data_IF_846029092026
#
_entry.id   IF_846029092026
#
_cell.length_a   1.000
_cell.length_b   1.000
_cell.length_c   1.000
_cell.angle_alpha   90.00
_cell.angle_beta   90.00
_cell.angle_gamma   90.00
#
_symmetry.space_group_name_H-M   'P 1'
#
loop_
_entity.id
_entity.type
_entity.pdbx_description
1 polymer ?
#
# COMPACT_ATOMS: atom_id res chain seq x y z
N UNK A 1 10.80 0.51 -14.16
CA UNK A 1 9.48 0.27 -14.55
C UNK A 1 9.49 -1.44 -15.41
N UNK A 2 10.65 -2.24 -15.13
CA UNK A 2 10.65 -3.42 -15.70
C UNK A 2 9.96 -4.77 -15.36
N UNK A 3 9.26 -4.19 -13.59
CA UNK A 3 8.66 -5.23 -12.91
C UNK A 3 7.33 -5.47 -13.44
N UNK A 4 6.74 -4.86 -14.64
CA UNK A 4 5.42 -4.98 -14.64
C UNK A 4 5.05 -5.95 -15.94
N UNK A 5 6.40 -6.00 -16.20
CA UNK A 5 6.44 -6.90 -17.63
C UNK A 5 6.03 -8.32 -17.36
N UNK A 6 5.88 -8.96 -15.96
CA UNK A 6 5.86 -10.39 -15.92
C UNK A 6 4.12 -10.26 -14.89
N UNK A 7 3.81 -9.23 -15.35
CA UNK A 7 1.75 -9.29 -14.48
C UNK A 7 1.22 -10.67 -15.03
N UNK A 8 1.07 -11.84 -14.23
CA UNK A 8 -0.05 -12.81 -13.87
C UNK A 8 -1.16 -12.29 -13.91
N UNK A 9 -2.24 -12.01 -15.29
CA UNK A 9 -3.74 -11.80 -14.80
C UNK A 9 -4.34 -13.14 -14.55
N UNK A 10 -5.09 -13.16 -13.55
CA UNK A 10 -6.21 -13.95 -13.31
C UNK A 10 -7.44 -13.97 -14.06
N UNK A 11 -7.83 -15.24 -15.08
CA UNK A 11 -9.17 -14.81 -16.03
C UNK A 11 -10.42 -14.99 -15.03
N UNK A 12 -11.40 -14.02 -14.72
CA UNK A 12 -12.50 -14.50 -13.92
C UNK A 12 -13.55 -15.77 -14.24
N UNK A 13 -14.12 -16.19 -13.51
CA UNK A 13 -14.89 -17.56 -13.87
C UNK A 13 -16.48 -16.77 -14.25
N UNK A 14 -16.91 -15.65 -13.26
CA UNK A 14 -18.05 -14.86 -13.52
C UNK A 14 -17.38 -13.51 -13.63
N UNK A 15 -18.37 -12.60 -14.72
CA UNK A 15 -18.07 -11.66 -14.83
C UNK A 15 -17.99 -10.50 -14.01
N UNK A 16 -17.03 -9.84 -13.86
CA UNK A 16 -17.22 -9.21 -12.39
C UNK A 16 -17.33 -9.72 -11.12
N UNK A 17 -17.04 -10.96 -10.77
CA UNK A 17 -17.10 -12.06 -9.49
C UNK A 17 -15.64 -11.43 -8.37
N UNK A 18 -14.37 -11.33 -9.19
CA UNK A 18 -13.48 -10.24 -8.05
C UNK A 18 -14.01 -9.36 -7.69
N UNK A 19 -14.71 -8.66 -8.22
CA UNK A 19 -15.31 -7.14 -7.34
C UNK A 19 -16.54 -7.91 -6.79
N UNK A 20 -17.20 -8.56 -6.84
CA UNK A 20 -18.49 -8.96 -6.02
C UNK A 20 -17.84 -9.29 -4.77
N UNK A 21 -16.66 -10.41 -4.94
CA UNK A 21 -16.33 -10.81 -3.62
C UNK A 21 -15.20 -9.93 -3.26
N UNK A 22 -14.46 -8.93 -3.52
CA UNK A 22 -14.00 -7.74 -2.55
C UNK A 22 -15.15 -6.78 -2.25
N UNK A 23 -16.55 -6.49 -2.44
CA UNK A 23 -17.48 -6.22 -1.96
C UNK A 23 -18.04 -6.76 -0.98
N UNK A 24 -17.85 -7.75 -0.62
CA UNK A 24 -18.94 -9.24 -0.03
C UNK A 24 -17.53 -9.06 1.67
N UNK A 25 -16.49 -8.94 1.35
CA UNK A 25 -15.02 -9.04 2.14
C UNK A 25 -14.75 -7.53 2.82
N UNK A 26 -14.82 -6.39 1.99
CA UNK A 26 -15.19 -5.05 3.18
C UNK A 26 -16.41 -5.27 3.49
N UNK A 27 -17.90 -5.36 3.42
CA UNK A 27 -19.47 -5.54 4.16
C UNK A 27 -19.07 -6.23 5.21
N UNK A 28 -17.75 -7.75 5.35
CA UNK A 28 -17.61 -8.58 6.36
C UNK A 28 -16.36 -7.75 7.41
N UNK A 29 -16.17 -6.92 6.92
CA UNK A 29 -15.07 -5.74 8.15
C UNK A 29 -14.02 -6.24 8.96
N UNK A 30 -13.60 -7.76 8.25
CA UNK A 30 -12.68 -8.74 9.06
C UNK A 30 -11.18 -8.00 9.44
N UNK A 31 -10.68 -7.05 8.93
CA UNK A 31 -9.67 -6.85 8.36
C UNK A 31 -9.34 -5.10 8.57
N UNK A 32 -8.37 -4.89 9.33
CA UNK A 32 -8.39 -3.58 9.84
C UNK A 32 -7.75 -2.29 8.75
N UNK A 33 -6.75 -3.28 8.14
CA UNK A 33 -6.41 -2.47 6.94
C UNK A 33 -7.17 -2.65 5.57
N UNK A 34 -8.28 -3.36 5.54
CA UNK A 34 -8.80 -3.74 4.63
C UNK A 34 -7.90 -4.90 3.24
N UNK A 35 -9.61 -4.82 2.12
CA UNK A 35 -8.58 -5.99 1.05
C UNK A 35 -7.61 -5.41 0.45
N UNK A 36 -6.54 -6.01 -0.13
CA UNK A 36 -5.37 -5.45 -1.15
C UNK A 36 -5.89 -5.33 -2.16
N UNK A 37 -5.24 -4.20 -2.83
CA UNK A 37 -5.40 -2.97 -4.38
C UNK A 37 -5.60 -4.46 -5.01
N UNK A 38 -6.65 -4.02 -6.19
CA UNK A 38 -7.22 -5.16 -7.21
C UNK A 38 -7.59 -3.99 -8.17
N UNK A 39 -7.14 -4.68 -9.30
CA UNK A 39 -6.83 -3.96 -10.37
C UNK A 39 -8.15 -5.29 -11.77
N UNK A 40 -8.76 -4.44 -12.08
CA UNK A 40 -9.88 -5.18 -12.91
C UNK A 40 -9.20 -4.69 -14.14
N UNK A 41 -9.43 -5.54 -15.27
CA UNK A 41 -9.66 -5.56 -16.83
C UNK A 41 -10.82 -6.21 -17.40
N UNK A 42 -11.52 -5.21 -18.19
CA UNK A 42 -12.68 -5.69 -19.05
C UNK A 42 -12.05 -6.03 -20.75
N UNK A 43 -11.56 -6.94 -21.40
CA UNK A 43 -11.32 -7.32 -22.50
C UNK A 43 -12.38 -7.69 -23.33
N UNK A 44 -12.85 -7.06 -24.85
CA UNK A 44 -13.85 -7.43 -25.36
C UNK A 44 -13.14 -7.83 -27.05
N UNK A 45 -13.71 -9.29 -27.47
CA UNK A 45 -13.30 -9.84 -28.48
C UNK A 45 -14.44 -8.91 -29.53
N UNK A 46 -13.75 -7.77 -30.42
CA UNK A 46 -14.57 -7.10 -31.46
C UNK A 46 -15.60 -7.92 -32.51
N UNK A 47 -14.59 -9.41 -33.03
CA UNK A 47 -15.41 -10.20 -33.79
C UNK A 47 -16.25 -11.02 -33.59
N UNK A 48 -16.71 -11.36 -32.67
CA UNK A 48 -17.81 -11.70 -32.15
C UNK A 48 -19.13 -10.72 -31.95
N UNK A 49 -20.42 -11.36 -33.25
CA UNK A 49 -21.50 -10.27 -33.12
C UNK A 49 -22.12 -10.05 -31.72
N UNK A 50 -21.71 -10.64 -30.70
CA UNK A 50 -22.08 -10.16 -29.75
C UNK A 50 -21.48 -9.73 -28.67
N UNK A 51 -20.33 -8.90 -28.99
CA UNK A 51 -19.06 -8.98 -28.36
C UNK A 51 -18.53 -9.46 -27.30
N UNK A 52 -18.05 -10.47 -26.81
CA UNK A 52 -18.25 -11.61 -25.58
C UNK A 52 -17.16 -10.57 -24.83
N UNK A 53 -17.16 -10.99 -23.69
CA UNK A 53 -16.34 -9.53 -22.41
C UNK A 53 -15.82 -11.33 -21.43
N UNK A 54 -14.62 -10.54 -21.73
CA UNK A 54 -14.02 -11.15 -20.27
C UNK A 54 -13.02 -10.48 -19.46
N UNK A 55 -13.90 -10.77 -18.37
CA UNK A 55 -13.12 -9.94 -16.97
C UNK A 55 -11.73 -10.25 -16.53
N UNK A 56 -10.30 -10.10 -16.40
CA UNK A 56 -9.36 -10.63 -15.90
C UNK A 56 -8.97 -9.68 -14.40
N UNK A 57 -8.35 -9.98 -13.82
CA UNK A 57 -7.81 -9.37 -12.71
C UNK A 57 -6.37 -9.55 -11.67
N UNK A 58 -5.81 -8.94 -11.20
CA UNK A 58 -5.02 -9.45 -10.27
C UNK A 58 -4.99 -8.52 -8.86
N UNK A 59 -4.18 -8.99 -8.13
CA UNK A 59 -3.74 -8.07 -6.79
C UNK A 59 -2.35 -7.06 -7.13
N UNK A 60 -2.56 -5.91 -6.73
CA UNK A 60 -1.67 -4.74 -6.70
C UNK A 60 -1.22 -4.86 -4.77
N UNK A 61 0.33 -4.64 -4.81
CA UNK A 61 0.65 -4.47 -3.68
C UNK A 61 1.76 -3.54 -3.49
N UNK A 62 2.07 -2.06 -2.63
CA UNK A 62 3.37 -1.43 -3.15
C UNK A 62 3.00 -0.32 -4.25
N UNK A 63 1.83 -0.25 -5.17
CA UNK A 63 1.69 0.46 -5.81
C UNK A 63 1.28 2.37 -5.17
N UNK A 64 1.65 3.46 -5.41
CA UNK A 64 1.66 4.68 -4.78
C UNK A 64 0.28 5.23 -4.94
N UNK A 65 -0.82 4.84 -4.88
CA UNK A 65 -1.89 5.60 -4.60
C UNK A 65 -2.15 6.81 -4.16
N UNK A 66 -1.46 7.68 -4.69
CA UNK A 66 -1.78 9.27 -3.52
C UNK A 66 -2.72 10.33 -4.90
N UNK A 67 -2.45 9.88 -6.24
CA UNK A 67 -3.25 10.54 -7.36
C UNK A 67 -3.37 10.39 -8.07
N UNK A 68 -4.43 10.67 -9.19
CA UNK A 68 -5.28 10.27 -10.26
C UNK A 68 -4.14 9.59 -11.30
N UNK A 69 -2.97 10.79 -11.40
CA UNK A 69 -1.45 10.43 -12.42
C UNK A 69 -0.90 9.03 -11.98
N UNK A 70 -0.82 9.00 -11.01
CA UNK A 70 0.13 7.82 -10.59
C UNK A 70 -0.41 6.77 -10.87
N UNK A 71 -2.28 6.75 -11.36
CA UNK A 71 -2.70 5.28 -11.50
C UNK A 71 -2.83 5.30 -12.95
N UNK A 72 -2.95 6.67 -13.65
CA UNK A 72 -3.06 6.57 -15.15
C UNK A 72 -1.51 5.91 -15.49
N UNK A 73 -0.30 6.27 -14.72
CA UNK A 73 1.03 5.67 -15.31
C UNK A 73 1.14 4.36 -14.93
N UNK A 74 -0.04 3.75 -13.72
CA UNK A 74 -0.13 2.60 -13.52
C UNK A 74 -0.48 1.61 -15.02
N UNK A 75 -2.30 2.39 -15.10
CA UNK A 75 -2.82 1.97 -16.53
C UNK A 75 -1.86 1.82 -17.97
N UNK A 76 -1.05 3.09 -18.15
CA UNK A 76 -0.03 3.29 -19.54
C UNK A 76 0.80 2.22 -19.36
N UNK A 77 1.26 1.63 -18.42
CA UNK A 77 2.05 0.66 -18.62
C UNK A 77 1.44 -0.77 -18.51
N UNK A 78 0.71 -0.94 -17.73
CA UNK A 78 -0.53 -2.21 -18.42
C UNK A 78 -0.79 -2.15 -19.99
N UNK A 79 -1.24 -0.67 -20.65
CA UNK A 79 -1.73 -1.14 -21.83
C UNK A 79 -0.48 -1.11 -22.78
N UNK A 80 0.88 -0.97 -22.54
CA UNK A 80 1.99 -0.91 -23.21
C UNK A 80 2.41 -2.45 -23.43
N UNK A 81 2.35 -3.21 -22.10
CA UNK A 81 2.66 -4.50 -21.57
C UNK A 81 1.58 -5.86 -22.64
N UNK A 82 0.45 -5.36 -22.67
CA UNK A 82 -0.48 -6.05 -23.52
C UNK A 82 -0.05 -6.06 -24.95
N UNK A 83 0.27 -7.20 -25.35
CA UNK A 83 0.43 -7.71 -26.62
C UNK A 83 -0.30 -6.71 -28.01
N UNK A 84 -1.61 -6.46 -27.73
CA UNK A 84 -2.87 -5.57 -28.25
C UNK A 84 -2.18 -4.42 -28.59
N UNK A 85 -1.44 -3.99 -27.93
CA UNK A 85 -1.04 -1.80 -27.98
C UNK A 85 0.40 -2.01 -28.72
N UNK A 86 1.28 -2.82 -28.49
CA UNK A 86 2.74 -3.25 -29.32
C UNK A 86 2.69 -3.25 -30.86
N UNK A 87 1.58 -3.40 -31.40
CA UNK A 87 1.50 -2.88 -32.93
C UNK A 87 0.71 -1.76 -33.54
N UNK A 88 0.95 -0.29 -32.66
CA UNK A 88 0.30 0.87 -33.55
C UNK A 88 1.52 1.68 -33.82
N UNK A 89 3.00 2.03 -32.88
CA UNK A 89 3.86 2.28 -33.72
C UNK A 89 4.49 2.12 -34.66
N UNK A 90 5.13 0.49 -34.25
CA UNK A 90 6.41 0.20 -35.25
C UNK A 90 5.66 -0.43 -36.72
N UNK A 91 4.22 -0.99 -36.55
CA UNK A 91 3.58 -1.58 -37.74
C UNK A 91 2.74 -0.51 -38.88
N UNK A 92 2.50 0.10 -38.54
CA UNK A 92 2.21 1.11 -39.61
C UNK A 92 3.22 0.95 -40.92
N UNK A 93 4.50 0.91 -40.76
CA UNK A 93 5.05 0.84 -42.05
C UNK A 93 5.43 -0.38 -42.67
N UNK A 94 4.74 -1.92 -42.09
CA UNK A 94 5.03 -3.29 -42.31
C UNK A 94 3.79 -3.71 -42.71
N UNK A 95 2.36 -3.05 -42.52
CA UNK A 95 1.18 -3.74 -42.25
C UNK A 95 0.38 -4.19 -43.70
N UNK A 96 1.23 -3.48 -44.67
CA UNK A 96 0.93 -3.95 -46.46
C UNK A 96 0.58 -5.37 -47.32
N UNK A 97 1.22 -6.26 -46.04
CA UNK A 97 1.12 -7.82 -46.96
C UNK A 97 1.66 -8.29 -45.27
N UNK A 98 0.29 -9.68 -45.28
CA UNK A 98 -0.06 -10.51 -44.33
C UNK A 98 -0.43 -10.63 -42.77
N UNK A 99 -1.42 -10.30 -42.58
CA UNK A 99 -1.87 -11.68 -41.95
C UNK A 99 -3.55 -11.11 -41.48
N UNK A 100 -4.12 -12.50 -42.32
CA UNK A 100 -5.75 -12.96 -41.61
C UNK A 100 -5.37 -13.92 -40.08
N UNK A 101 -6.70 -13.05 -39.30
CA UNK A 101 -7.21 -13.58 -38.44
C UNK A 101 -6.05 -13.83 -37.20
N UNK A 102 -5.76 -13.33 -36.02
CA UNK A 102 -5.89 -13.42 -34.53
C UNK A 102 -6.74 -12.67 -34.15
N UNK A 103 -7.60 -13.44 -32.93
CA UNK A 103 -8.41 -12.96 -32.30
C UNK A 103 -7.66 -12.06 -31.39
N UNK A 104 -8.04 -10.62 -31.32
CA UNK A 104 -6.97 -9.79 -30.68
C UNK A 104 -8.23 -9.29 -29.99
N UNK A 105 -8.11 -10.05 -28.52
CA UNK A 105 -8.56 -9.20 -27.21
C UNK A 105 -8.40 -7.98 -26.84
N UNK A 106 -9.74 -6.50 -27.09
CA UNK A 106 -9.28 -5.60 -26.69
C UNK A 106 -9.62 -4.85 -25.55
N UNK A 107 -8.73 -3.97 -24.92
CA UNK A 107 -9.15 -3.79 -23.26
C UNK A 107 -10.32 -3.11 -23.62
N UNK A 108 -11.37 -2.99 -23.02
CA UNK A 108 -12.39 -2.19 -22.88
C UNK A 108 -12.60 -1.01 -22.04
N UNK A 109 -12.17 -1.78 -20.50
CA UNK A 109 -11.97 -1.18 -19.24
C UNK A 109 -10.98 -1.50 -18.34
N UNK A 110 -9.96 -0.75 -17.49
CA UNK A 110 -9.52 -0.43 -16.54
C UNK A 110 -9.72 -0.05 -15.35
N UNK A 111 -10.21 -0.74 -14.20
CA UNK A 111 -10.19 -0.20 -12.97
C UNK A 111 -9.47 -0.74 -12.01
N UNK A 112 -8.85 0.64 -10.78
CA UNK A 112 -8.06 0.35 -10.13
C UNK A 112 -9.30 0.40 -8.63
N UNK A 113 -8.96 -0.61 -7.63
CA UNK A 113 -9.79 -0.26 -6.42
C UNK A 113 -8.73 -0.22 -5.02
N UNK A 114 -8.53 0.50 -4.35
CA UNK A 114 -7.62 0.64 -3.63
C UNK A 114 -8.68 1.08 -1.77
N UNK A 115 -8.54 0.46 -0.74
CA UNK A 115 -9.00 0.66 -0.02
C UNK A 115 -9.00 1.48 1.52
N UNK A 116 -9.60 2.69 1.87
CA UNK A 116 -8.91 3.92 2.50
C UNK A 116 -9.37 3.55 3.99
N UNK A 117 -8.62 2.66 5.00
CA UNK A 117 -9.47 2.39 6.13
C UNK A 117 -9.62 3.43 6.95
N UNK A 118 -9.21 4.27 7.10
CA UNK A 118 -9.27 5.50 7.90
C UNK A 118 -10.75 6.11 7.56
N UNK A 119 -11.20 5.85 6.27
CA UNK A 119 -12.63 5.98 6.02
C UNK A 119 -14.19 4.60 5.78
N UNK A 120 -12.45 3.81 6.01
CA UNK A 120 -13.77 2.44 5.37
C UNK A 120 -14.68 2.70 4.02
N UNK A 121 -14.22 2.92 3.15
CA UNK A 121 -14.30 3.70 1.76
C UNK A 121 -13.04 2.66 0.74
N UNK A 122 -13.44 2.20 -0.56
CA UNK A 122 -12.86 2.29 -1.60
C UNK A 122 -12.59 3.15 -2.12
N UNK A 123 -11.71 3.72 -2.90
CA UNK A 123 -11.35 4.54 -3.76
C UNK A 123 -11.37 3.73 -5.10
N UNK A 124 -12.63 4.28 -6.13
CA UNK A 124 -12.28 3.32 -7.71
C UNK A 124 -12.00 4.69 -8.65
N UNK A 125 -10.89 3.84 -8.84
CA UNK A 125 -10.28 4.76 -10.50
C UNK A 125 -10.62 4.01 -11.72
N UNK A 126 -11.32 4.53 -12.28
CA UNK A 126 -11.99 3.72 -13.76
C UNK A 126 -12.05 4.05 -15.36
N UNK A 127 -10.89 3.87 -15.65
CA UNK A 127 -10.35 4.18 -17.12
C UNK A 127 -11.07 3.28 -18.64
N UNK A 128 -12.01 4.02 -18.57
CA UNK A 128 -12.71 3.28 -19.79
C UNK A 128 -12.61 4.01 -21.48
N UNK A 129 -11.81 2.83 -22.13
CA UNK A 129 -11.11 3.35 -23.32
C UNK A 129 -12.01 3.86 -24.23
N UNK A 130 -12.01 5.19 -25.12
CA UNK A 130 -10.37 5.43 -25.48
C UNK A 130 -9.63 6.48 -24.26
N UNK A 131 -11.05 7.18 -23.89
CA UNK A 131 -10.55 8.74 -22.96
C UNK A 131 -11.03 9.39 -22.10
N UNK A 132 -12.08 7.78 -21.23
CA UNK A 132 -13.21 8.44 -20.18
C UNK A 132 -12.40 7.77 -18.81
N UNK A 133 -11.32 8.51 -18.27
CA UNK A 133 -11.93 8.53 -16.60
C UNK A 133 -12.25 9.26 -15.54
N UNK A 134 -12.32 8.42 -15.08
CA UNK A 134 -13.68 8.69 -13.15
C UNK A 134 -12.82 7.91 -12.40
N UNK A 135 -12.88 8.77 -11.06
CA UNK A 135 -12.82 9.20 -9.34
C UNK A 135 -13.99 8.84 -8.71
N UNK A 136 -13.61 7.85 -8.22
CA UNK A 136 -15.10 7.80 -7.24
C UNK A 136 -14.44 7.78 -6.06
N UNK A 137 -15.23 7.22 -4.70
CA UNK A 137 -15.40 6.48 -3.58
C UNK A 137 -17.18 5.51 -3.61
N UNK A 138 -16.35 4.55 -2.77
CA UNK A 138 -17.67 3.39 -2.63
C UNK A 138 -17.38 3.37 -1.16
N UNK A 139 -18.64 3.80 -0.33
CA UNK A 139 -18.47 3.04 0.98
C UNK A 139 -19.64 1.55 1.07
N UNK A 140 -19.29 1.24 2.75
CA UNK A 140 -19.71 -0.36 2.40
C UNK A 140 -21.41 -0.58 2.15
N UNK A 141 -21.70 0.11 1.81
CA UNK A 141 -23.23 0.29 0.86
C UNK A 141 -23.68 0.64 -0.60
N UNK A 142 -22.39 0.38 -0.96
CA UNK A 142 -22.07 1.16 -2.34
C UNK A 142 -22.91 2.54 -2.51
N UNK A 143 -22.80 3.31 -1.80
CA UNK A 143 -22.67 4.55 -1.71
C UNK A 143 -21.69 5.42 -2.91
N UNK A 144 -21.90 6.18 -3.73
CA UNK A 144 -21.09 6.62 -4.27
C UNK A 144 -20.66 8.26 -4.12
N UNK A 145 -19.58 8.68 -3.88
CA UNK A 145 -18.87 9.98 -3.68
C UNK A 145 -18.02 10.04 -4.87
N UNK A 146 -18.52 10.90 -5.35
CA UNK A 146 -17.42 11.91 -6.83
C UNK A 146 -16.41 12.68 -6.55
N UNK A 147 -15.58 12.66 -7.26
CA UNK A 147 -14.41 13.74 -6.47
C UNK A 147 -14.15 13.16 -5.35
N UNK A 148 -13.34 12.68 -5.36
CA UNK A 148 -12.62 12.58 -3.78
C UNK A 148 -11.80 13.63 -3.27
N UNK A 149 -11.52 14.24 -2.40
CA UNK A 149 -10.79 15.32 -1.86
C UNK A 149 -8.89 14.67 -2.23
N UNK A 150 -8.22 15.68 -2.09
CA UNK A 150 -6.96 15.71 -1.88
C UNK A 150 -6.43 14.33 -0.26
N UNK A 151 -7.33 15.32 0.64
CA UNK A 151 -7.11 14.45 1.69
C UNK A 151 -7.53 13.30 1.84
N UNK A 152 -8.31 12.48 0.89
CA UNK A 152 -8.66 11.29 0.67
C UNK A 152 -7.48 10.24 -0.36
N UNK A 153 -7.15 11.39 -0.90
CA UNK A 153 -5.91 10.61 -1.92
C UNK A 153 -4.62 10.18 -0.67
N UNK A 154 -4.81 11.27 -0.10
CA UNK A 154 -3.62 11.11 0.93
C UNK A 154 -3.55 10.02 2.05
N UNK A 155 -4.88 9.72 2.45
CA UNK A 155 -5.62 9.01 3.46
C UNK A 155 -5.02 7.39 2.86
N UNK A 156 -5.15 7.28 1.09
CA UNK A 156 -5.47 6.11 0.55
C UNK A 156 -3.97 5.58 0.21
N UNK A 157 -2.76 6.99 0.06
CA UNK A 157 -1.58 6.19 -0.36
C UNK A 157 -0.69 5.66 0.97
N UNK A 158 -1.67 6.29 2.38
CA UNK A 158 -0.67 6.01 3.54
C UNK A 158 -1.26 4.34 3.37
N UNK A 159 -3.07 4.19 3.43
CA UNK A 159 -3.29 2.70 3.44
C UNK A 159 -2.43 1.71 2.51
N UNK A 160 -2.36 2.10 1.64
CA UNK A 160 -1.96 1.49 0.50
C UNK A 160 -0.49 0.88 0.86
N UNK A 161 0.62 1.95 1.11
CA UNK A 161 1.81 1.81 1.63
C UNK A 161 1.78 0.92 3.02
N UNK A 162 0.97 1.34 4.34
CA UNK A 162 0.69 0.60 5.47
C UNK A 162 0.63 -1.27 4.55
N UNK A 163 -0.48 -1.16 3.92
CA UNK A 163 -0.90 -3.23 3.37
C UNK A 163 1.01 -3.17 3.07
N UNK A 164 1.40 -3.02 1.57
CA UNK A 164 2.87 -2.96 1.22
C UNK A 164 3.99 -3.49 2.32
N UNK A 165 3.75 -2.76 3.85
CA UNK A 165 4.80 -2.22 4.91
C UNK A 165 4.66 -3.27 5.69
N UNK A 166 3.02 -4.49 5.66
CA UNK A 166 2.84 -5.72 6.71
C UNK A 166 2.83 -6.71 5.75
N UNK A 167 2.91 -6.44 4.04
CA UNK A 167 3.42 -8.15 3.53
C UNK A 167 4.91 -8.93 4.64
N UNK A 168 4.53 -10.03 4.33
CA UNK A 168 5.78 -10.71 5.06
C UNK A 168 7.06 -10.64 3.91
N UNK A 169 7.92 -10.28 4.46
CA UNK A 169 9.33 -10.40 3.60
C UNK A 169 9.83 -11.40 2.98
N UNK A 170 9.49 -12.79 3.82
CA UNK A 170 9.46 -14.09 3.43
C UNK A 170 8.58 -14.93 2.00
N UNK A 171 9.14 -14.78 0.99
CA UNK A 171 8.26 -14.82 -0.08
C UNK A 171 7.72 -16.53 0.30
N UNK A 172 7.94 -17.44 0.73
CA UNK A 172 7.87 -18.55 1.02
C UNK A 172 6.32 -18.64 1.99
N UNK A 173 6.07 -17.67 2.96
CA UNK A 173 4.81 -17.88 3.57
C UNK A 173 3.77 -16.82 3.40
N UNK A 174 3.03 -16.91 2.20
CA UNK A 174 1.86 -16.57 1.57
C UNK A 174 0.89 -17.23 3.03
N UNK A 175 0.61 -15.69 3.89
CA UNK A 175 0.17 -15.78 5.58
C UNK A 175 -1.36 -15.41 5.02
N UNK A 176 -1.66 -14.92 4.40
CA UNK A 176 -2.58 -13.82 4.14
C UNK A 176 -3.62 -15.09 3.11
N UNK A 177 -5.25 -14.85 3.69
CA UNK A 177 -6.15 -15.83 2.72
C UNK A 177 -6.04 -15.64 1.24
N UNK A 178 -5.82 -14.26 0.88
CA UNK A 178 -5.32 -13.45 -0.54
C UNK A 178 -3.81 -14.06 -1.04
N UNK A 179 -3.44 -13.93 -0.58
CA UNK A 179 -1.74 -14.06 -1.59
C UNK A 179 -1.73 -15.58 -1.88
N UNK A 180 -1.93 -16.49 -1.41
CA UNK A 180 -2.51 -17.76 -1.59
C UNK A 180 -3.25 -18.23 -3.11
N UNK A 181 -3.82 -17.47 -3.36
CA UNK A 181 -4.81 -17.37 -4.41
C UNK A 181 -4.65 -16.50 -6.08
N UNK A 182 -4.01 -15.64 -5.49
CA UNK A 182 -4.17 -14.20 -6.78
C UNK A 182 -2.83 -13.68 -7.28
N UNK A 183 -3.22 -14.39 -8.46
CA UNK A 183 -1.93 -13.46 -9.12
C UNK A 183 -1.58 -12.12 -8.55
N UNK A 184 -0.37 -11.79 -8.06
CA UNK A 184 0.52 -10.64 -7.31
C UNK A 184 1.58 -9.93 -8.16
N UNK A 185 1.06 -8.77 -8.21
CA UNK A 185 1.75 -7.75 -8.72
C UNK A 185 2.74 -7.06 -7.49
N UNK A 186 3.78 -7.33 -7.53
CA UNK A 186 5.02 -6.63 -6.16
C UNK A 186 5.06 -5.66 -6.88
N UNK A 187 5.03 -4.03 -6.71
CA UNK A 187 5.63 -3.16 -7.04
C UNK A 187 6.31 -2.25 -6.01
N UNK A 188 7.56 -2.43 -6.24
CA UNK A 188 8.13 -1.87 -5.30
C UNK A 188 8.41 -0.64 -4.84
N UNK A 189 7.38 0.26 -5.29
CA UNK A 189 7.37 1.84 -5.88
C UNK A 189 7.82 2.61 -4.73
N UNK A 190 7.67 2.14 -3.26
CA UNK A 190 8.06 2.89 -1.99
C UNK A 190 9.27 2.91 -1.45
N UNK A 191 10.07 1.29 -2.44
CA UNK A 191 11.28 1.26 -1.85
C UNK A 191 12.06 2.32 -2.68
N UNK A 192 12.14 2.44 -4.26
CA UNK A 192 12.40 3.16 -5.43
C UNK A 192 12.02 4.52 -5.74
N UNK A 193 11.29 4.79 -4.69
CA UNK A 193 10.61 6.40 -4.74
C UNK A 193 11.71 7.36 -4.64
N UNK A 194 11.81 8.23 -5.94
CA UNK A 194 12.93 9.22 -5.62
C UNK A 194 12.52 10.41 -5.12
N UNK A 195 11.10 10.62 -4.56
CA UNK A 195 10.46 11.50 -3.37
C UNK A 195 9.70 10.95 -2.50
N UNK A 196 10.82 10.10 -1.53
CA UNK A 196 10.69 9.73 0.04
C UNK A 196 9.58 10.62 0.82
N UNK A 197 9.86 12.00 0.77
CA UNK A 197 9.36 13.39 0.96
C UNK A 197 7.63 12.92 1.25
N UNK A 198 7.29 12.88 -0.01
CA UNK A 198 6.04 12.61 -0.17
C UNK A 198 4.76 11.69 0.69
N UNK A 199 5.42 10.64 0.68
CA UNK A 199 5.24 9.78 1.72
C UNK A 199 4.98 9.87 3.48
N UNK A 200 6.30 10.55 3.50
CA UNK A 200 6.37 11.00 4.63
C UNK A 200 5.17 12.03 5.18
N UNK A 201 5.50 12.95 4.22
CA UNK A 201 4.70 14.04 4.25
C UNK A 201 3.24 14.13 4.62
N UNK A 202 2.49 12.83 3.49
CA UNK A 202 1.32 11.96 4.01
C UNK A 202 1.28 11.49 5.21
N UNK A 203 1.90 10.95 5.78
CA UNK A 203 2.18 9.96 6.78
C UNK A 203 1.84 11.15 8.30
N UNK A 204 2.59 12.12 8.64
CA UNK A 204 2.97 13.44 9.23
C UNK A 204 1.65 13.66 8.78
N UNK A 205 0.79 14.05 8.21
CA UNK A 205 -0.83 14.76 8.15
C UNK A 205 -1.83 13.81 8.54
N UNK A 206 -1.53 12.10 8.47
CA UNK A 206 -2.43 11.19 8.92
C UNK A 206 -1.97 10.96 10.07
N UNK A 207 -1.22 11.43 11.06
CA UNK A 207 -0.60 10.55 12.41
C UNK A 207 -1.74 11.02 13.44
N UNK A 208 -2.72 11.65 13.00
CA UNK A 208 -3.36 11.95 13.99
C UNK A 208 -4.61 10.95 13.83
N UNK A 209 -4.95 10.32 13.21
CA UNK A 209 -5.82 9.27 12.82
C UNK A 209 -5.39 8.08 12.85
N UNK A 210 -4.30 7.68 13.33
CA UNK A 210 -3.77 6.32 13.00
C UNK A 210 -4.10 5.33 14.07
N UNK A 211 -4.90 5.91 14.87
CA UNK A 211 -5.56 5.22 16.07
C UNK A 211 -6.46 4.37 15.15
N UNK A 212 -7.11 4.65 14.20
CA UNK A 212 -8.39 4.55 13.26
C UNK A 212 -7.94 2.77 12.82
N UNK A 213 -6.42 2.81 12.51
CA UNK A 213 -6.02 1.79 12.02
C UNK A 213 -5.87 0.59 12.79
N UNK A 214 -5.79 0.91 13.94
CA UNK A 214 -5.62 -0.57 15.50
C UNK A 214 -4.32 -0.73 15.57
N UNK A 215 -3.67 -1.57 16.23
CA UNK A 215 -2.58 -2.12 16.45
C UNK A 215 -2.29 -4.01 16.18
N UNK A 216 -0.79 -4.24 16.54
CA UNK A 216 -0.34 -5.77 15.80
C UNK A 216 -1.23 -6.67 17.37
N UNK A 217 -1.72 -7.68 16.76
CA UNK A 217 -2.04 -9.01 17.91
C UNK A 217 -1.99 -8.83 19.26
N UNK A 218 -1.15 -8.55 19.61
CA UNK A 218 -0.53 -8.42 21.26
C UNK A 218 -1.38 -6.90 21.94
N UNK A 219 -1.67 -5.77 21.37
CA UNK A 219 -2.17 -4.80 22.37
C UNK A 219 -3.13 -4.35 21.49
N UNK A 220 -3.90 -4.52 22.66
CA UNK A 220 -5.39 -4.24 22.72
C UNK A 220 -6.38 -2.50 22.34
N UNK A 221 -5.53 -1.50 22.68
CA UNK A 221 -5.92 -0.14 22.49
C UNK A 221 -4.78 0.66 21.97
N UNK A 222 -4.64 1.20 20.55
CA UNK A 222 -4.19 1.91 19.81
C UNK A 222 -3.66 3.29 20.33
N UNK A 223 -2.58 3.90 20.69
CA UNK A 223 -2.00 5.11 20.97
C UNK A 223 -1.48 5.80 19.74
N UNK A 224 -1.25 7.15 19.80
CA UNK A 224 -0.77 8.23 18.87
C UNK A 224 0.57 7.37 18.54
N UNK A 225 1.48 6.79 19.62
CA UNK A 225 2.92 6.34 19.44
C UNK A 225 2.76 4.54 19.34
N UNK A 226 1.45 3.72 19.54
CA UNK A 226 1.22 2.52 19.21
C UNK A 226 -0.03 2.64 18.12
N UNK A 227 0.89 1.88 16.81
CA UNK A 227 -0.69 1.88 16.03
C UNK A 227 -0.07 1.54 14.83
N UNK A 228 -0.84 0.99 14.26
CA UNK A 228 -0.19 0.38 12.64
C UNK A 228 0.49 1.30 11.63
N UNK A 229 0.45 2.31 11.53
CA UNK A 229 0.78 3.56 10.72
C UNK A 229 2.11 4.02 11.36
N UNK A 230 2.28 4.36 12.48
CA UNK A 230 3.90 4.27 13.41
C UNK A 230 4.45 3.34 13.20
N UNK A 231 4.23 1.69 13.15
CA UNK A 231 4.91 0.58 12.82
C UNK A 231 5.09 0.57 11.43
N UNK A 232 4.73 0.70 10.78
CA UNK A 232 4.66 0.70 9.34
C UNK A 232 5.66 1.73 9.10
N UNK A 233 5.55 3.03 9.71
CA UNK A 233 6.55 3.97 9.14
C UNK A 233 7.79 3.72 9.72
N UNK A 234 7.83 3.36 10.81
CA UNK A 234 9.28 3.02 11.59
C UNK A 234 10.01 2.04 10.88
N UNK A 235 9.20 0.75 10.51
CA UNK A 235 9.93 -0.25 9.89
C UNK A 235 10.09 0.27 8.18
N UNK A 236 9.68 1.22 7.18
CA UNK A 236 9.79 1.94 5.86
C UNK A 236 11.51 3.00 6.64
N UNK A 237 11.09 3.44 7.47
CA UNK A 237 12.83 4.72 7.91
C UNK A 237 13.63 3.43 8.41
N UNK A 238 13.31 2.70 9.36
CA UNK A 238 14.89 1.69 9.60
C UNK A 238 15.36 0.75 8.81
N UNK A 239 14.08 0.46 8.07
CA UNK A 239 14.64 -0.65 6.65
C UNK A 239 15.52 -0.08 5.78
N UNK A 240 15.21 1.73 5.62
CA UNK A 240 16.01 2.49 4.98
C UNK A 240 17.47 3.21 5.74
N UNK A 241 17.93 2.87 7.07
CA UNK A 241 18.98 3.29 7.67
C UNK A 241 19.43 4.74 7.62
N UNK A 242 17.83 5.30 7.48
CA UNK A 242 17.56 6.79 7.75
C UNK A 242 17.86 7.25 9.11
N UNK A 243 18.09 7.00 9.88
CA UNK A 243 18.51 6.65 11.50
C UNK A 243 18.31 8.27 11.90
N UNK A 244 19.35 9.26 11.20
CA UNK A 244 19.26 10.92 11.83
C UNK A 244 17.93 11.42 11.57
N UNK A 245 16.81 11.37 10.18
CA UNK A 245 15.71 11.27 10.15
C UNK A 245 15.10 10.90 10.97
N UNK A 246 14.88 9.63 11.07
CA UNK A 246 13.71 8.79 12.32
C UNK A 246 14.19 10.04 13.30
N UNK A 247 15.81 10.00 13.84
CA UNK A 247 15.26 11.05 15.31
C UNK A 247 15.15 12.18 15.43
N UNK A 248 15.18 12.80 14.15
CA UNK A 248 14.31 14.17 14.09
C UNK A 248 12.89 14.22 14.08
N UNK A 249 12.07 13.42 12.78
CA UNK A 249 10.76 13.58 12.86
C UNK A 249 10.39 12.99 13.93
N UNK A 250 10.82 11.92 14.87
CA UNK A 250 10.34 11.79 16.30
C UNK A 250 10.35 12.40 17.54
N UNK A 251 11.53 13.23 17.24
CA UNK A 251 11.47 13.94 18.01
C UNK A 251 10.76 15.45 18.16
N UNK A 252 10.13 15.61 16.77
CA UNK A 252 9.60 16.83 16.35
C UNK A 252 8.07 16.64 16.73
N UNK A 253 7.67 15.18 16.66
CA UNK A 253 6.26 14.63 16.76
C UNK A 253 5.97 14.42 17.84
N UNK A 254 7.07 13.95 19.19
CA UNK A 254 6.59 14.00 20.50
C UNK A 254 6.41 15.50 20.85
N UNK A 255 6.95 16.65 20.44
CA UNK A 255 7.19 18.12 20.94
C UNK A 255 5.72 18.63 20.31
N UNK A 256 5.39 18.27 18.79
CA UNK A 256 4.13 18.92 18.78
C UNK A 256 3.01 18.26 19.33
N UNK A 257 3.25 16.87 19.58
CA UNK A 257 1.74 16.26 19.69
C UNK A 257 1.85 16.04 21.36
N UNK A 258 2.53 16.67 22.07
CA UNK A 258 2.88 16.33 23.57
C UNK A 258 2.81 14.92 23.67
N UNK A 259 3.48 14.17 23.20
CA UNK A 259 3.06 12.63 23.39
C UNK A 259 4.90 12.12 23.62
N UNK A 260 4.96 11.45 24.58
CA UNK A 260 6.49 11.11 24.79
C UNK A 260 6.80 9.73 24.36
N UNK A 261 5.82 9.00 24.30
CA UNK A 261 5.89 7.54 23.75
C UNK A 261 6.58 7.67 22.56
N UNK A 262 6.12 8.46 21.53
CA UNK A 262 6.89 9.16 20.69
C UNK A 262 8.49 9.05 20.16
N UNK A 263 9.11 9.45 21.56
CA UNK A 263 10.31 9.52 22.00
C UNK A 263 11.27 8.37 22.08
N UNK A 264 10.39 6.92 22.12
CA UNK A 264 11.32 5.52 22.22
C UNK A 264 11.70 5.13 21.05
N UNK A 265 10.90 6.15 19.71
CA UNK A 265 11.24 5.79 18.44
C UNK A 265 12.68 6.54 18.57
N UNK A 266 12.72 7.99 18.73
CA UNK A 266 13.54 8.85 18.83
C UNK A 266 15.09 7.85 19.28
N UNK A 267 15.00 7.13 20.63
CA UNK A 267 15.82 6.60 21.44
C UNK A 267 16.78 5.27 20.63
N UNK A 268 15.92 5.16 19.87
CA UNK A 268 15.99 3.76 18.73
C UNK A 268 16.96 3.97 17.66
N UNK A 269 16.38 4.93 16.87
CA UNK A 269 17.08 5.71 16.23
C UNK A 269 18.69 6.40 16.71
N UNK A 270 18.86 6.82 17.64
CA UNK A 270 20.07 7.50 18.56
C UNK A 270 21.22 6.17 18.74
N UNK A 271 20.79 4.93 19.50
CA UNK A 271 20.89 3.84 19.41
C UNK A 271 21.64 3.03 18.00
N UNK A 272 20.89 2.93 17.18
CA UNK A 272 21.54 2.87 15.62
C UNK A 272 22.43 3.52 15.17
N UNK A 273 22.61 4.51 15.93
CA UNK A 273 23.42 5.77 15.13
C UNK A 273 24.80 5.30 15.87
N UNK A 274 24.76 4.37 16.62
CA UNK A 274 25.95 4.29 18.09
C UNK A 274 25.83 5.77 18.77
N UNK A 275 24.93 6.20 19.21
CA UNK A 275 24.69 7.37 20.25
C UNK A 275 24.24 6.81 21.78
N UNK A 276 24.50 5.73 21.96
CA UNK A 276 23.91 5.01 23.10
C UNK A 276 23.52 5.84 24.14
N UNK A 277 24.30 6.87 24.71
CA UNK A 277 24.04 7.55 26.35
C UNK A 277 23.09 8.20 25.96
N UNK A 278 23.00 9.42 24.16
CA UNK A 278 21.61 10.01 23.83
C UNK A 278 20.98 9.10 23.99
N UNK A 279 20.93 7.78 23.62
CA UNK A 279 19.34 7.13 23.15
C UNK A 279 19.31 6.75 24.94
N UNK A 280 20.11 6.42 25.35
CA UNK A 280 19.59 6.07 27.36
C UNK A 280 18.79 6.96 27.57
N UNK A 281 19.32 8.32 27.22
CA UNK A 281 18.80 10.06 28.24
C UNK A 281 17.49 10.14 27.68
N UNK A 282 17.12 10.27 26.36
CA UNK A 282 16.00 10.35 25.39
C UNK A 282 15.17 9.59 26.43
N UNK A 283 15.45 8.11 26.40
CA UNK A 283 14.50 7.10 27.10
C UNK A 283 13.97 7.19 28.12
N UNK A 284 15.27 7.88 29.37
CA UNK A 284 14.55 8.15 30.16
C UNK A 284 14.12 9.12 30.63
N UNK A 285 14.37 10.68 30.06
CA UNK A 285 13.27 11.65 29.52
C UNK A 285 11.93 11.22 29.23
N UNK A 286 11.72 10.27 28.17
CA UNK A 286 10.17 9.92 28.06
C UNK A 286 9.42 9.43 29.36
N UNK A 287 10.13 8.05 30.12
CA UNK A 287 9.83 7.54 30.77
C UNK A 287 9.42 8.68 32.09
N UNK A 288 10.67 9.96 32.56
CA UNK A 288 10.40 10.26 33.76
C UNK A 288 8.96 10.98 33.45
N UNK A 289 8.74 11.39 32.55
CA UNK A 289 7.22 12.29 31.50
C UNK A 289 6.14 11.35 31.70
N UNK A 290 6.31 10.27 31.53
CA UNK A 290 5.32 8.99 31.45
C UNK A 290 6.08 7.82 32.46
N UNK A 291 5.79 7.92 33.67
CA UNK A 291 5.99 6.62 34.18
C UNK A 291 5.62 5.60 34.11
N UNK A 292 4.23 5.33 33.83
CA UNK A 292 3.25 4.35 33.84
C UNK A 292 2.58 3.57 32.33
N UNK A 293 3.11 4.13 31.79
CA UNK A 293 3.59 3.87 30.16
C UNK A 293 3.94 2.33 29.87
N UNK A 294 3.18 1.90 29.40
CA UNK A 294 3.39 0.01 29.31
C UNK A 294 4.16 0.05 28.02
N UNK A 295 4.09 0.66 27.52
CA UNK A 295 4.60 1.00 25.99
C UNK A 295 6.50 1.33 26.10
N UNK A 296 6.69 2.55 26.69
CA UNK A 296 8.35 2.81 27.27
C UNK A 296 9.08 1.39 28.37
N UNK A 297 8.36 0.93 28.96
CA UNK A 297 8.19 -0.25 30.24
C UNK A 297 8.46 -1.42 28.81
N UNK A 298 8.23 -1.76 28.32
CA UNK A 298 8.23 -2.79 27.10
C UNK A 298 9.06 -2.85 26.63
N UNK A 299 9.55 -1.45 25.51
CA UNK A 299 10.73 -1.33 25.02
C UNK A 299 12.12 -1.51 25.81
N UNK A 300 12.15 -1.10 27.35
CA UNK A 300 13.49 -1.34 27.99
C UNK A 300 12.90 -2.88 28.48
N UNK A 301 12.39 -4.01 28.08
CA UNK A 301 12.30 -4.66 28.16
C UNK A 301 12.90 -6.02 26.95
N UNK A 302 12.53 -5.37 26.30
CA UNK A 302 12.82 -6.23 24.76
C UNK A 302 14.43 -5.90 24.81
N UNK A 303 15.10 -4.98 25.36
CA UNK A 303 16.40 -4.50 24.98
C UNK A 303 17.44 -5.82 25.70
N UNK A 304 16.56 -6.57 26.63
CA UNK A 304 17.86 -7.63 27.55
C UNK A 304 17.43 -9.01 26.68
N UNK A 305 16.66 -8.78 26.06
CA UNK A 305 16.48 -10.41 25.51
C UNK A 305 17.25 -10.86 23.72
N UNK A 306 16.94 -9.22 23.38
CA UNK A 306 18.08 -9.02 21.94
C UNK A 306 19.73 -9.15 22.38
N UNK A 307 19.68 -8.40 23.60
CA UNK A 307 21.10 -8.64 24.00
C UNK A 307 21.78 -9.74 24.31
N UNK A 308 21.11 -11.17 24.78
CA UNK A 308 21.86 -12.59 25.29
C UNK A 308 21.53 -12.72 23.62
N UNK A 309 20.81 -12.71 22.30
CA UNK A 309 20.70 -13.33 21.13
C UNK A 309 21.97 -13.09 20.52
N UNK A 310 22.79 -11.89 20.83
CA UNK A 310 24.15 -11.12 20.08
C UNK A 310 25.45 -12.04 20.85
N UNK A 311 24.96 -12.56 22.05
CA UNK A 311 26.57 -13.14 22.74
C UNK A 311 26.29 -14.82 22.58
N UNK A 312 25.39 -15.31 21.56
CA UNK A 312 26.01 -16.51 21.45
C UNK A 312 26.52 -17.07 19.86
N UNK A 313 27.25 -15.53 19.38
CA UNK A 313 27.08 -15.56 17.50
C UNK A 313 28.83 -14.34 17.64
N UNK A 314 29.65 -15.03 19.36
CA UNK A 314 31.16 -15.00 19.10
C UNK A 314 31.35 -15.94 18.82
#
# INVERSE_FOLDING_TARGET
MDYLRATSECVEHELFGSIKLRRKLIKKNNEILGSPDLCHILKVNPQTKLKTRVGFYHVVHGLRIGSVSSVEAYFGSLLSTTPTNRNNQAQEKLKKKKKKNKKQWEVETLTLYSYNAFRKEDLVVKLKLPDTLTCYTLDCNEKQTINPSEQFWIETLVCSFLRWSELPKDKSVSSTFFDRWLSVNLVDDFLLDPQPQILENAIMQTIQLGHRLGTFKYRMIPTLASNRLINGFQKYLFGQHRYKYIVQVFTKLADLEMEPELLWVAAKGLRMQGDLKKGETTLKQALTTRPSSFFLIEGIHQKRCSGLANTQRR
#
